data_IF_441338148352
#
_entry.id   IF_441338148352
#
_cell.length_a   1.000
_cell.length_b   1.000
_cell.length_c   1.000
_cell.angle_alpha   90.00
_cell.angle_beta   90.00
_cell.angle_gamma   90.00
#
_symmetry.space_group_name_H-M   'P 1'
#
loop_
_entity.id
_entity.type
_entity.pdbx_description
1 polymer ?
#
# COMPACT_ATOMS: atom_id res chain seq x y z
N UNK A 1 -1.79 9.99 -20.02
CA UNK A 1 -1.65 8.83 -20.19
C UNK A 1 -2.26 8.34 -18.20
N UNK A 2 -3.54 7.60 -18.66
CA UNK A 2 -4.34 6.61 -17.61
C UNK A 2 -3.64 6.08 -16.93
N UNK A 3 -3.18 6.68 -15.49
CA UNK A 3 -2.88 5.59 -14.73
C UNK A 3 -3.93 4.31 -14.33
N UNK A 4 -3.70 3.33 -14.45
CA UNK A 4 -4.87 2.51 -13.84
C UNK A 4 -5.87 3.00 -12.36
N UNK A 5 -6.67 3.17 -12.72
CA UNK A 5 -7.72 4.01 -11.33
C UNK A 5 -7.64 2.85 -10.32
N UNK A 6 -6.91 3.46 -9.33
CA UNK A 6 -7.10 2.90 -8.09
C UNK A 6 -8.52 2.24 -7.67
N UNK A 7 -9.17 1.44 -8.18
CA UNK A 7 -9.80 0.12 -7.76
C UNK A 7 -10.31 0.71 -6.34
N UNK A 8 -10.53 1.66 -5.71
CA UNK A 8 -11.23 1.53 -4.30
C UNK A 8 -12.31 1.07 -4.38
N UNK A 9 -12.97 -0.15 -3.84
CA UNK A 9 -13.77 -0.77 -4.16
C UNK A 9 -14.88 -0.39 -2.70
N UNK A 10 -14.40 -0.29 -2.07
CA UNK A 10 -15.74 0.46 -0.76
C UNK A 10 -15.86 1.93 -0.54
N UNK A 11 -14.24 2.78 -1.37
CA UNK A 11 -14.17 4.13 -0.62
C UNK A 11 -13.22 4.55 0.52
N UNK A 12 -12.90 3.30 1.64
CA UNK A 12 -12.31 3.34 2.10
C UNK A 12 -10.87 2.71 2.63
N UNK A 13 -9.63 2.99 2.68
CA UNK A 13 -8.58 2.26 2.35
C UNK A 13 -8.36 1.53 3.66
N UNK A 14 -8.93 1.76 4.88
CA UNK A 14 -8.70 1.20 6.27
C UNK A 14 -9.74 0.09 6.41
N UNK A 15 -11.00 0.07 5.88
CA UNK A 15 -11.78 -1.23 5.66
C UNK A 15 -11.11 -2.56 4.25
N UNK A 16 -10.62 -1.85 3.33
CA UNK A 16 -9.92 -2.62 2.17
C UNK A 16 -8.70 -3.40 2.49
N UNK A 17 -7.59 -2.64 3.65
CA UNK A 17 -6.77 -3.48 4.51
C UNK A 17 -7.42 -4.33 5.37
N UNK A 18 -8.45 -4.14 6.34
CA UNK A 18 -9.06 -5.59 7.29
C UNK A 18 -9.62 -6.41 6.66
N UNK A 19 -9.95 -6.23 5.56
CA UNK A 19 -10.56 -7.08 4.40
C UNK A 19 -9.82 -7.88 4.40
N UNK A 20 -8.78 -7.18 3.22
CA UNK A 20 -7.40 -8.08 3.53
C UNK A 20 -6.49 -9.09 4.47
N UNK A 21 -6.30 -8.37 5.40
CA UNK A 21 -6.12 -9.16 6.83
C UNK A 21 -7.42 -10.27 7.09
N UNK A 22 -8.14 -10.35 6.86
CA UNK A 22 -9.79 -11.16 7.17
C UNK A 22 -9.72 -11.92 6.18
N UNK A 23 -9.15 -12.22 5.07
CA UNK A 23 -9.15 -12.95 3.80
C UNK A 23 -10.26 -13.09 3.36
N UNK A 24 -11.36 -11.69 3.31
CA UNK A 24 -12.61 -11.01 2.72
C UNK A 24 -12.21 -10.83 1.06
N UNK A 25 -10.97 -9.62 1.26
CA UNK A 25 -10.12 -9.73 -0.12
C UNK A 25 -8.66 -10.10 -0.15
N UNK A 26 -8.96 -10.48 -1.72
CA UNK A 26 -7.35 -11.23 -1.97
C UNK A 26 -5.66 -9.93 -1.73
N UNK A 27 -6.29 -9.03 -2.22
CA UNK A 27 -5.67 -7.63 -2.27
C UNK A 27 -6.32 -6.36 -2.52
N UNK A 28 -5.54 -5.23 -2.19
CA UNK A 28 -5.73 -3.38 -2.53
C UNK A 28 -4.69 -3.06 -2.82
N UNK A 29 -4.73 -1.81 -3.42
CA UNK A 29 -3.78 -1.43 -3.86
C UNK A 29 -4.30 0.68 -3.53
N UNK A 30 -2.96 1.35 -3.45
CA UNK A 30 -3.30 2.39 -2.70
C UNK A 30 -2.54 3.38 -3.46
N UNK A 31 -2.65 4.23 -4.50
CA UNK A 31 -2.07 5.05 -5.12
C UNK A 31 -1.16 6.42 -4.77
N UNK A 32 -2.03 6.87 -3.85
CA UNK A 32 -1.12 8.10 -3.11
C UNK A 32 -2.08 8.26 -1.47
N UNK A 33 -2.11 6.84 -0.77
CA UNK A 33 -3.01 7.08 0.58
C UNK A 33 -1.96 7.89 1.70
N UNK A 34 -2.64 8.79 2.49
CA UNK A 34 -2.44 9.22 3.75
C UNK A 34 -1.70 8.32 4.95
N UNK A 35 -0.54 8.22 5.43
CA UNK A 35 -0.09 7.34 6.96
C UNK A 35 -1.46 6.65 7.49
N UNK A 36 -2.14 7.39 7.82
CA UNK A 36 -3.25 7.31 8.53
C UNK A 36 -4.35 6.40 8.54
N UNK A 37 -4.59 6.63 6.47
CA UNK A 37 -5.35 5.72 6.28
C UNK A 37 -5.61 4.20 6.53
N UNK A 38 -4.18 4.24 6.44
CA UNK A 38 -3.47 2.48 6.20
C UNK A 38 -2.36 2.18 7.35
N UNK A 39 -1.75 2.82 7.91
CA UNK A 39 -0.84 2.09 8.79
C UNK A 39 -1.54 1.23 9.62
N UNK A 40 -2.48 1.60 10.08
CA UNK A 40 -3.19 0.58 11.15
C UNK A 40 -3.43 -0.95 10.39
N UNK A 41 -3.52 -0.95 9.12
CA UNK A 41 -4.20 -2.01 7.90
C UNK A 41 -3.04 -2.62 7.56
N UNK A 42 -1.75 -1.88 7.53
CA UNK A 42 -0.70 -2.57 7.09
C UNK A 42 -0.05 -3.82 8.37
N UNK A 43 -0.33 -3.23 9.71
CA UNK A 43 0.18 -4.25 10.57
C UNK A 43 -0.91 -5.08 10.67
N UNK A 44 -2.31 -5.34 10.71
CA UNK A 44 -3.38 -6.57 10.75
C UNK A 44 -2.48 -7.08 9.31
N UNK A 45 -2.59 -6.89 8.40
CA UNK A 45 -2.30 -7.34 6.94
C UNK A 45 -0.78 -8.51 6.85
N UNK A 46 0.65 -7.59 8.13
CA UNK A 46 1.63 -8.49 8.40
C UNK A 46 1.36 -9.51 9.37
N UNK A 47 0.39 -9.16 10.24
CA UNK A 47 0.11 -9.94 11.16
C UNK A 47 -0.39 -11.31 10.51
N UNK A 48 -1.50 -10.96 9.49
CA UNK A 48 -2.07 -12.05 8.89
C UNK A 48 -1.27 -12.96 7.83
N UNK A 49 0.18 -12.90 8.12
CA UNK A 49 1.00 -12.97 7.01
C UNK A 49 1.20 -12.58 5.95
N UNK A 50 0.03 -11.88 5.23
CA UNK A 50 0.13 -10.94 3.58
C UNK A 50 1.35 -10.64 3.67
N UNK A 51 1.48 -9.79 2.18
CA UNK A 51 2.31 -8.86 1.83
C UNK A 51 2.27 -7.40 1.95
N UNK A 52 3.24 -6.53 1.95
CA UNK A 52 2.98 -5.44 1.87
C UNK A 52 4.18 -5.10 1.21
N UNK A 53 3.78 -4.26 -0.20
CA UNK A 53 4.76 -3.37 -0.67
C UNK A 53 4.39 -1.84 -1.10
N UNK A 54 5.62 -1.16 -1.22
CA UNK A 54 5.58 0.27 -1.84
C UNK A 54 6.24 0.76 -2.64
N UNK A 55 6.13 1.96 -3.69
CA UNK A 55 6.40 2.26 -4.82
C UNK A 55 7.96 3.11 -4.05
N UNK A 56 9.02 2.66 -4.59
CA UNK A 56 10.04 3.73 -4.65
C UNK A 56 10.55 3.97 -6.03
N UNK A 57 11.68 4.95 -6.17
CA UNK A 57 12.60 5.44 -7.11
C UNK A 57 12.50 4.34 -8.20
N UNK A 58 13.01 3.02 -7.34
CA UNK A 58 13.71 2.05 -8.31
C UNK A 58 12.85 1.11 -8.51
N UNK A 59 11.55 1.31 -8.13
CA UNK A 59 10.58 0.46 -8.49
C UNK A 59 9.96 0.13 -7.42
N UNK A 60 9.20 -0.99 -7.30
CA UNK A 60 8.24 -2.15 -6.32
C UNK A 60 9.22 -2.80 -5.02
N UNK A 61 9.15 -2.22 -3.39
CA UNK A 61 10.28 -2.63 -2.80
C UNK A 61 8.70 -3.07 -1.39
N UNK A 62 9.42 -4.25 -0.75
CA UNK A 62 9.21 -4.53 0.62
C UNK A 62 8.60 -2.93 1.41
N UNK A 63 7.41 -3.33 2.00
CA UNK A 63 7.03 -2.41 3.29
C UNK A 63 7.80 -2.11 4.13
N UNK A 64 8.59 -0.99 4.72
CA UNK A 64 9.77 -0.62 5.77
C UNK A 64 9.20 0.45 6.88
N UNK A 65 8.35 0.93 6.32
CA UNK A 65 8.09 2.33 6.95
C UNK A 65 7.68 3.24 6.75
N UNK A 66 6.77 4.70 6.75
CA UNK A 66 6.80 5.89 6.53
C UNK A 66 8.21 6.80 6.06
N UNK A 67 8.82 6.65 5.48
CA UNK A 67 10.27 7.09 5.40
C UNK A 67 9.61 8.30 4.10
N UNK A 68 10.01 9.64 4.66
CA UNK A 68 9.35 10.76 3.72
C UNK A 68 10.49 11.22 3.22
N UNK A 69 11.99 10.80 3.15
CA UNK A 69 13.08 11.45 2.62
C UNK A 69 13.71 12.32 3.23
N UNK A 70 13.40 12.87 4.52
CA UNK A 70 13.74 13.40 5.36
C UNK A 70 14.38 13.12 6.34
N UNK A 71 15.97 12.87 7.07
CA UNK A 71 16.17 12.10 7.99
C UNK A 71 16.05 12.66 9.72
N UNK A 72 14.95 13.87 9.72
CA UNK A 72 14.21 14.09 10.63
C UNK A 72 12.95 13.22 10.74
N UNK A 73 12.64 12.58 11.87
CA UNK A 73 10.89 11.78 12.29
C UNK A 73 10.30 12.98 12.63
N UNK A 74 9.81 13.75 11.75
CA UNK A 74 8.97 14.96 11.74
C UNK A 74 7.62 14.77 11.77
N UNK A 75 6.13 14.63 12.27
CA UNK A 75 5.28 14.77 12.20
C UNK A 75 4.95 15.30 10.66
N UNK A 76 5.48 15.97 10.59
CA UNK A 76 5.23 17.04 9.16
C UNK A 76 5.27 16.38 7.81
N UNK A 77 6.62 15.28 7.92
CA UNK A 77 7.47 14.32 6.86
C UNK A 77 5.97 13.45 6.75
N UNK A 78 5.76 12.59 8.09
CA UNK A 78 4.60 11.95 7.87
C UNK A 78 3.08 12.20 7.07
N UNK A 79 2.45 13.39 7.25
CA UNK A 79 1.65 14.35 6.58
C UNK A 79 1.56 14.34 5.06
N UNK A 80 2.97 14.68 5.01
CA UNK A 80 2.95 14.86 3.82
C UNK A 80 3.55 13.56 2.73
N UNK A 81 3.88 12.50 3.55
CA UNK A 81 4.02 10.85 2.53
C UNK A 81 2.92 10.43 1.95
N UNK A 82 3.11 10.31 0.66
CA UNK A 82 2.03 9.77 -0.19
C UNK A 82 2.85 8.37 -1.35
N UNK A 83 3.74 7.77 -0.85
CA UNK A 83 3.92 6.78 -1.52
C UNK A 83 2.88 5.93 -2.24
N UNK A 84 2.62 4.77 -3.33
CA UNK A 84 1.81 3.82 -3.57
C UNK A 84 2.32 2.94 -3.35
N UNK A 85 1.16 2.00 -2.48
CA UNK A 85 0.94 0.65 -1.60
C UNK A 85 0.41 -0.10 -1.97
N UNK A 86 0.72 -1.56 -2.00
CA UNK A 86 0.06 -2.72 -2.54
C UNK A 86 -0.34 -3.72 -1.23
N UNK A 87 -1.42 -3.91 -1.02
CA UNK A 87 -1.40 -5.38 0.06
C UNK A 87 -2.13 -6.15 0.04
N UNK A 88 -2.07 -7.30 0.40
CA UNK A 88 -2.38 -8.76 -0.17
C UNK A 88 -1.86 -10.24 0.00
N UNK A 89 -2.39 -10.77 -0.49
CA UNK A 89 -1.67 -12.40 -0.76
C UNK A 89 -0.04 -11.89 -1.63
N UNK A 90 0.56 -12.74 -1.92
CA UNK A 90 1.72 -12.79 -1.89
C UNK A 90 1.85 -12.85 -3.27
N UNK A 91 1.49 -13.34 -4.00
CA UNK A 91 1.73 -14.12 -5.62
C UNK A 91 0.83 -12.87 -6.02
N UNK A 92 -0.40 -12.11 -5.71
CA UNK A 92 -1.17 -11.20 -6.45
C UNK A 92 -0.75 -10.12 -6.00
N UNK A 93 -0.31 -9.98 -5.06
CA UNK A 93 0.85 -8.14 -4.84
C UNK A 93 1.90 -8.61 -5.82
N UNK A 94 2.53 -9.67 -5.68
CA UNK A 94 3.54 -9.41 -6.30
C UNK A 94 3.24 -9.79 -8.33
N UNK A 95 1.65 -9.63 -8.82
CA UNK A 95 0.92 -9.44 -10.30
C UNK A 95 1.10 -7.79 -10.20
N UNK A 96 0.97 -7.16 -8.82
CA UNK A 96 0.62 -5.99 -9.19
C UNK A 96 1.89 -5.06 -8.94
N UNK A 97 2.62 -5.36 -8.84
CA UNK A 97 4.30 -4.60 -8.77
C UNK A 97 4.31 -5.02 -10.25
N UNK A 98 4.21 -6.07 -10.42
CA UNK A 98 4.99 -6.63 -11.85
C UNK A 98 4.19 -5.95 -13.65
N UNK A 99 2.54 -6.17 -13.16
CA UNK A 99 1.60 -5.47 -13.94
C UNK A 99 1.43 -3.80 -14.16
N UNK A 100 2.23 -3.34 -13.77
CA UNK A 100 2.71 -1.65 -13.59
C UNK A 100 3.45 -1.27 -14.85
N UNK A 101 4.21 -2.97 -16.26
CA UNK A 101 4.10 -2.59 -17.41
C UNK A 101 3.50 -3.12 -18.16
N UNK A 102 1.76 -3.31 -17.93
CA UNK A 102 0.96 -3.74 -18.96
C UNK A 102 -0.22 -2.98 -18.88
N UNK A 103 -0.08 -1.89 -20.35
CA UNK A 103 -0.70 -0.68 -20.99
C UNK A 103 -2.45 -1.37 -20.89
#
# INVERSE_FOLDING_TARGET
>A
EDLPADPRRTGSAAIECAFVAAGLMQAAWFAAPNVWDIAAGIVLVEAAGGSVRQRAAGGWKPFEGFAAGSATDDLADLRAWRQAVAVGEAGLVASICDGSDMT
#
